data_IF_710221539262
#
_entry.id   IF_710221539262
#
_cell.length_a   1.000
_cell.length_b   1.000
_cell.length_c   1.000
_cell.angle_alpha   90.00
_cell.angle_beta   90.00
_cell.angle_gamma   90.00
#
_symmetry.space_group_name_H-M   'P 1'
#
loop_
_entity.id
_entity.type
_entity.pdbx_description
1 polymer ?
#
# COMPACT_ATOMS: atom_id res chain seq x y z
N UNK A 1 -6.19 27.64 -8.35
CA UNK A 1 -5.43 28.80 -7.37
C UNK A 1 -3.68 28.38 -7.72
N UNK A 2 -3.03 29.02 -8.21
CA UNK A 2 -1.32 28.65 -8.09
C UNK A 2 -1.17 27.97 -6.89
N UNK A 3 -0.05 27.19 -6.80
CA UNK A 3 0.31 27.06 -5.63
C UNK A 3 2.24 27.09 -6.13
N UNK A 4 2.65 28.44 -5.51
CA UNK A 4 4.07 28.87 -5.40
C UNK A 4 4.50 27.69 -4.70
N UNK A 5 5.46 26.76 -4.78
CA UNK A 5 5.75 25.72 -3.78
C UNK A 5 7.52 26.25 -4.03
N UNK A 6 8.06 26.18 -2.86
CA UNK A 6 9.47 26.42 -2.97
C UNK A 6 10.46 24.84 -2.80
N UNK A 7 12.05 24.90 -2.60
CA UNK A 7 12.30 23.19 -2.89
C UNK A 7 12.02 22.29 -1.86
N UNK A 8 11.10 21.18 -2.40
CA UNK A 8 10.52 20.16 -1.77
C UNK A 8 11.40 18.71 -2.02
N UNK A 9 11.48 17.86 -0.82
CA UNK A 9 12.26 17.25 -1.14
C UNK A 9 11.07 15.65 -0.96
N UNK A 10 10.55 14.62 -1.47
CA UNK A 10 9.96 14.02 -1.05
C UNK A 10 10.50 12.55 -1.22
N UNK A 11 11.37 12.06 0.00
CA UNK A 11 12.00 10.92 -0.23
C UNK A 11 10.92 9.62 -0.43
N UNK A 12 10.16 9.35 -0.23
CA UNK A 12 9.01 8.18 -0.66
C UNK A 12 7.58 8.91 -0.36
N UNK A 13 6.39 8.00 -1.03
CA UNK A 13 5.18 8.14 -0.87
C UNK A 13 4.72 6.77 -1.12
N UNK A 14 4.44 5.70 -0.18
CA UNK A 14 3.78 4.36 -0.43
C UNK A 14 2.44 4.81 -0.77
N UNK A 15 1.76 5.53 -1.43
CA UNK A 15 0.50 5.58 -1.68
C UNK A 15 -0.27 7.17 -1.79
N UNK A 16 -1.58 6.95 -2.29
CA UNK A 16 -1.80 8.22 -2.97
C UNK A 16 -1.38 9.38 -3.49
N UNK A 17 -2.05 10.49 -3.15
CA UNK A 17 -1.62 11.66 -4.19
C UNK A 17 -1.06 12.70 -3.37
N UNK A 18 0.33 13.40 -3.65
CA UNK A 18 0.83 14.78 -3.38
C UNK A 18 0.36 15.60 -4.19
N UNK A 19 -0.31 16.30 -4.10
CA UNK A 19 -0.94 17.50 -4.77
C UNK A 19 -0.57 19.07 -4.43
N UNK A 20 0.21 19.94 -5.25
CA UNK A 20 0.49 21.20 -5.04
C UNK A 20 -0.57 21.88 -5.84
N UNK A 21 -1.09 22.66 -5.53
CA UNK A 21 -2.28 23.61 -5.70
C UNK A 21 -3.63 23.36 -5.78
N UNK A 22 -4.57 23.82 -6.55
CA UNK A 22 -6.07 23.18 -6.28
C UNK A 22 -5.98 22.11 -6.86
N UNK A 23 -7.07 21.16 -6.00
CA UNK A 23 -7.87 20.24 -6.76
C UNK A 23 -9.22 20.13 -6.67
N UNK A 24 -9.88 20.02 -7.62
CA UNK A 24 -11.46 19.81 -7.41
C UNK A 24 -12.00 18.80 -6.97
N UNK A 25 -11.05 17.10 -7.30
CA UNK A 25 -11.49 15.74 -6.55
C UNK A 25 -10.10 15.17 -6.76
N UNK A 26 -9.95 15.20 -5.15
CA UNK A 26 -8.43 13.98 -4.91
C UNK A 26 -9.40 12.78 -4.27
N UNK A 27 -9.50 11.48 -4.94
CA UNK A 27 -9.90 10.25 -3.98
C UNK A 27 -9.04 9.28 -4.40
N UNK A 28 -7.69 9.21 -4.27
CA UNK A 28 -6.68 8.12 -4.16
C UNK A 28 -7.58 7.42 -3.36
N UNK A 29 -7.59 5.69 -4.09
CA UNK A 29 -8.06 4.63 -3.79
C UNK A 29 -6.83 3.66 -3.35
N UNK A 30 -6.76 2.78 -2.44
CA UNK A 30 -5.94 1.97 -2.50
C UNK A 30 -6.65 0.81 -1.21
N UNK A 31 -6.54 -0.66 -2.32
CA UNK A 31 -6.74 -2.08 -1.93
C UNK A 31 -5.51 -2.90 -2.22
N UNK A 32 -5.59 -4.08 -0.84
CA UNK A 32 -3.90 -4.74 -0.75
C UNK A 32 -5.09 -5.65 -0.32
N UNK A 33 -4.55 -6.78 -0.82
CA UNK A 33 -4.72 -8.09 -0.01
C UNK A 33 -3.27 -8.63 0.65
N UNK A 34 -2.44 -9.41 1.16
CA UNK A 34 -1.58 -10.05 1.70
C UNK A 34 -1.70 -10.81 2.38
N UNK A 35 -0.74 -12.11 1.97
CA UNK A 35 -0.69 -13.50 2.62
C UNK A 35 0.62 -13.53 3.02
N UNK A 36 1.23 -13.29 4.05
CA UNK A 36 2.47 -13.37 4.08
C UNK A 36 2.86 -15.01 4.93
N UNK A 37 3.65 -15.93 4.53
CA UNK A 37 4.02 -16.83 5.59
C UNK A 37 5.18 -16.93 6.69
N UNK A 38 5.61 -17.96 6.85
CA UNK A 38 6.68 -18.26 7.78
C UNK A 38 8.07 -17.39 7.18
N UNK A 39 8.36 -16.40 7.79
CA UNK A 39 9.63 -15.76 7.41
C UNK A 39 9.43 -14.35 6.29
N UNK A 40 8.31 -13.93 6.45
CA UNK A 40 7.51 -12.87 5.43
C UNK A 40 7.42 -11.55 6.04
N UNK A 41 7.87 -10.43 5.08
CA UNK A 41 7.13 -9.11 5.65
C UNK A 41 8.71 -8.29 6.23
N UNK A 42 10.02 -8.73 6.40
CA UNK A 42 10.92 -8.53 6.79
C UNK A 42 11.24 -7.22 6.30
N UNK A 43 11.92 -6.03 7.08
CA UNK A 43 12.55 -5.20 6.35
C UNK A 43 13.47 -4.64 6.90
N UNK A 44 14.85 -4.69 6.87
CA UNK A 44 16.12 -3.99 7.67
C UNK A 44 17.26 -4.89 6.86
N UNK A 45 18.60 -4.76 7.80
CA UNK A 45 19.69 -5.22 7.29
C UNK A 45 20.36 -6.58 8.31
N UNK A 46 20.96 -7.31 8.02
CA UNK A 46 21.48 -8.37 8.90
C UNK A 46 20.15 -9.28 9.38
N UNK A 47 19.40 -9.38 8.79
CA UNK A 47 18.35 -10.39 9.52
C UNK A 47 18.55 -12.07 9.34
N UNK A 48 18.56 -12.40 10.40
CA UNK A 48 18.65 -14.25 10.42
C UNK A 48 17.44 -14.94 10.55
N UNK A 49 16.85 -15.27 9.44
CA UNK A 49 15.23 -15.91 9.46
C UNK A 49 15.37 -17.58 9.65
N UNK A 50 14.85 -18.18 10.65
CA UNK A 50 14.72 -19.76 10.84
C UNK A 50 13.45 -20.07 10.85
N UNK A 51 12.82 -20.48 9.78
CA UNK A 51 11.73 -20.91 9.41
C UNK A 51 11.23 -22.38 9.18
N UNK A 52 10.20 -22.98 10.02
CA UNK A 52 10.52 -24.54 9.92
C UNK A 52 9.31 -24.89 8.94
N UNK A 53 8.28 -24.36 9.20
CA UNK A 53 6.31 -25.38 8.52
C UNK A 53 5.97 -23.64 8.29
N UNK A 54 5.38 -23.85 7.21
CA UNK A 54 4.62 -22.48 6.83
C UNK A 54 2.88 -23.19 6.15
N UNK A 55 1.99 -22.19 6.29
CA UNK A 55 0.91 -22.78 5.68
C UNK A 55 0.17 -21.27 5.39
N UNK A 56 0.40 -20.82 4.72
CA UNK A 56 0.16 -19.09 4.25
C UNK A 56 -1.29 -18.87 3.82
N UNK A 57 -2.09 -20.03 3.08
CA UNK A 57 -3.38 -19.96 2.68
C UNK A 57 -4.17 -21.03 3.12
N UNK A 58 -5.19 -20.44 3.88
CA UNK A 58 -6.53 -21.65 3.43
C UNK A 58 -7.55 -21.39 2.47
N UNK A 59 -8.16 -22.15 2.01
CA UNK A 59 -9.31 -22.50 0.95
C UNK A 59 -10.08 -20.89 1.16
N UNK A 60 -9.81 -20.10 0.04
CA UNK A 60 -10.67 -18.89 -0.13
C UNK A 60 -11.87 -18.94 -0.44
N UNK A 61 -13.25 -19.26 -0.11
CA UNK A 61 -14.08 -19.17 -1.05
C UNK A 61 -14.91 -18.09 -1.59
N UNK A 62 -14.42 -16.92 -1.17
CA UNK A 62 -15.14 -15.66 -1.89
C UNK A 62 -15.25 -15.14 -2.60
N UNK A 63 -16.16 -14.57 -3.08
CA UNK A 63 -16.73 -14.58 -5.17
C UNK A 63 -15.96 -13.15 -4.89
N UNK A 64 -15.86 -12.17 -4.05
CA UNK A 64 -15.15 -10.41 -4.52
C UNK A 64 -14.16 -9.90 -3.14
N UNK A 65 -13.38 -9.67 -3.64
CA UNK A 65 -11.72 -9.28 -2.70
C UNK A 65 -11.48 -8.25 -3.03
N UNK A 66 -11.65 -7.20 -2.26
CA UNK A 66 -10.56 -5.73 -2.51
C UNK A 66 -11.49 -4.85 -3.45
N UNK A 67 -12.86 -5.31 -3.36
CA UNK A 67 -13.63 -4.71 -4.43
C UNK A 67 -13.90 -2.56 -3.67
N UNK A 68 -13.68 -2.32 -4.59
CA UNK A 68 -13.39 -0.84 -4.01
C UNK A 68 -14.44 0.00 -5.50
N UNK A 69 -15.94 -0.15 -5.10
CA UNK A 69 -17.32 0.31 -5.47
C UNK A 69 -17.33 1.66 -5.23
N UNK A 70 -17.53 2.02 -6.16
CA UNK A 70 -18.27 3.35 -6.72
C UNK A 70 -16.77 5.04 -6.16
N UNK A 71 -16.74 5.48 -7.74
CA UNK A 71 -15.50 6.97 -7.52
C UNK A 71 -16.83 8.17 -7.14
N UNK A 72 -16.87 8.35 -6.06
CA UNK A 72 -17.57 9.78 -5.84
C UNK A 72 -16.89 10.82 -4.72
#
# INVERSE_FOLDING_TARGET
MPAIVGPIAINSISGGVVNFGDSFYLSPKSSSKSALGSGAGNTGDFLLLNNAVNATNYIDPDVNDQDMVGNG
#
